data_IF_231848932209
#
_entry.id   IF_231848932209
#
_cell.length_a   1.000
_cell.length_b   1.000
_cell.length_c   1.000
_cell.angle_alpha   90.00
_cell.angle_beta   90.00
_cell.angle_gamma   90.00
#
_symmetry.space_group_name_H-M   'P 1'
#
loop_
_entity.id
_entity.type
_entity.pdbx_description
1 polymer ?
#
# COMPACT_ATOMS: atom_id res chain seq x y z
N UNK A 1 13.29 -3.45 22.96
CA UNK A 1 12.13 -3.42 23.58
C UNK A 1 11.29 -2.22 23.22
N UNK A 2 11.76 -0.74 23.98
CA UNK A 2 10.74 0.13 23.73
C UNK A 2 10.87 1.42 22.66
N UNK A 3 11.65 0.71 21.46
CA UNK A 3 11.77 1.90 20.35
C UNK A 3 10.82 1.41 19.05
N UNK A 4 10.70 -0.07 19.07
CA UNK A 4 9.78 -0.06 17.81
C UNK A 4 8.05 0.46 17.91
N UNK A 5 7.75 0.33 18.84
CA UNK A 5 6.30 1.00 19.11
C UNK A 5 5.43 2.47 18.51
N UNK A 6 6.80 3.10 17.67
CA UNK A 6 6.55 4.73 17.57
C UNK A 6 5.66 4.74 16.07
N UNK A 7 5.88 3.96 15.24
CA UNK A 7 5.91 4.15 14.08
C UNK A 7 4.28 3.88 13.49
N UNK A 8 3.54 2.87 14.10
CA UNK A 8 1.85 3.17 13.92
C UNK A 8 1.00 3.54 14.99
N UNK A 9 1.31 4.38 15.66
CA UNK A 9 0.24 4.95 16.83
C UNK A 9 -1.25 5.64 16.12
N UNK A 10 -1.81 5.59 16.68
CA UNK A 10 -2.83 5.86 16.60
C UNK A 10 -3.08 7.47 17.45
N UNK A 11 -2.69 7.43 18.20
CA UNK A 11 -2.88 8.41 18.96
C UNK A 11 -1.55 9.69 19.08
N UNK A 12 -0.92 9.42 17.47
CA UNK A 12 -0.09 10.26 16.95
C UNK A 12 -1.03 12.10 16.60
N UNK A 13 -0.07 12.67 16.61
CA UNK A 13 -0.54 13.94 16.42
C UNK A 13 -1.46 14.39 15.65
N UNK A 14 -1.17 13.94 14.31
CA UNK A 14 -2.63 14.00 13.39
C UNK A 14 -3.44 13.04 13.56
N UNK A 15 -3.52 11.62 13.89
CA UNK A 15 -4.95 10.84 14.34
C UNK A 15 -5.80 11.53 15.22
N UNK A 16 -4.78 12.32 16.48
CA UNK A 16 -5.43 12.72 17.42
C UNK A 16 -6.67 14.30 17.25
N UNK A 17 -6.12 14.46 15.85
CA UNK A 17 -6.71 15.28 15.22
C UNK A 17 -8.08 15.51 14.45
N UNK A 18 -7.45 14.45 13.79
CA UNK A 18 -8.96 13.89 12.50
C UNK A 18 -9.54 12.87 14.16
N UNK A 19 -9.34 12.16 14.65
CA UNK A 19 -10.57 11.52 15.11
C UNK A 19 -11.41 12.71 16.28
N UNK A 20 -10.90 13.76 16.78
CA UNK A 20 -11.07 15.03 17.54
C UNK A 20 -12.21 15.90 16.41
N UNK A 21 -11.74 16.05 15.74
CA UNK A 21 -12.73 17.19 14.60
C UNK A 21 -13.57 16.60 13.35
N UNK A 22 -13.02 15.09 13.48
CA UNK A 22 -13.67 14.07 11.57
C UNK A 22 -14.02 13.17 12.01
N UNK A 23 -14.06 12.56 13.38
CA UNK A 23 -14.31 10.96 13.91
C UNK A 23 -13.16 9.91 13.01
N UNK A 24 -12.26 10.12 12.56
CA UNK A 24 -11.74 9.45 11.70
C UNK A 24 -9.99 8.96 11.87
N UNK A 25 -9.83 8.03 12.24
CA UNK A 25 -7.93 7.66 12.45
C UNK A 25 -7.86 6.34 12.07
N UNK A 26 -6.08 5.77 11.80
CA UNK A 26 -5.99 4.99 11.43
C UNK A 26 -5.54 4.30 12.77
N UNK A 27 -5.61 2.55 12.90
CA UNK A 27 -5.54 2.01 14.48
C UNK A 27 -4.09 1.55 14.16
N UNK A 28 -4.04 0.55 15.52
CA UNK A 28 -2.12 0.40 15.38
C UNK A 28 -1.93 -0.90 14.95
N UNK A 29 -2.44 -1.18 13.84
CA UNK A 29 -2.41 -2.71 12.95
C UNK A 29 -1.55 -2.24 11.34
N UNK A 30 -1.81 -3.46 10.85
CA UNK A 30 -1.35 -3.95 9.69
C UNK A 30 -2.14 -4.81 8.81
N UNK A 31 -2.77 -4.31 8.37
CA UNK A 31 -3.67 -5.37 7.46
C UNK A 31 -2.90 -6.33 6.73
N UNK A 32 -3.22 -7.82 7.10
CA UNK A 32 -2.06 -9.07 6.71
C UNK A 32 -3.78 -10.18 6.36
N UNK A 33 -3.52 -10.57 5.83
CA UNK A 33 -3.94 -12.17 5.19
C UNK A 33 -2.47 -13.27 5.36
N UNK A 34 -2.78 -14.61 6.19
CA UNK A 34 -1.79 -15.57 6.33
C UNK A 34 -1.86 -16.45 4.73
N UNK A 35 -0.70 -16.77 4.33
CA UNK A 35 -0.33 -17.10 3.19
C UNK A 35 -0.25 -18.41 3.13
N UNK A 36 -0.26 -19.40 2.44
CA UNK A 36 -0.52 -20.99 2.54
C UNK A 36 1.13 -21.54 3.02
N UNK A 37 2.18 -20.89 3.20
CA UNK A 37 3.55 -21.07 3.59
C UNK A 37 3.66 -20.84 4.66
N UNK A 38 2.91 -20.12 5.34
CA UNK A 38 2.33 -19.43 7.09
C UNK A 38 2.83 -18.35 6.69
N UNK A 39 3.52 -17.64 5.57
CA UNK A 39 3.39 -15.74 5.82
C UNK A 39 2.60 -14.92 6.33
N UNK A 40 2.60 -13.79 6.22
CA UNK A 40 1.91 -12.66 6.17
C UNK A 40 1.84 -11.90 4.45
N UNK A 41 0.47 -11.62 3.68
CA UNK A 41 0.66 -10.73 3.07
C UNK A 41 -0.30 -9.80 3.27
N UNK A 42 0.47 -8.54 2.95
CA UNK A 42 0.09 -7.18 3.52
C UNK A 42 -0.53 -6.47 1.84
N UNK A 43 -0.16 -6.93 0.94
CA UNK A 43 -0.71 -6.57 -0.91
C UNK A 43 -2.30 -7.24 -0.85
N UNK A 44 -3.56 -6.51 -1.29
CA UNK A 44 -4.39 -7.02 -1.49
C UNK A 44 -4.75 -6.36 -2.95
N UNK A 45 -5.98 -6.88 -3.24
CA UNK A 45 -7.26 -6.20 -3.85
C UNK A 45 -8.72 -6.03 -2.88
N UNK A 46 -9.09 -4.58 -3.32
CA UNK A 46 -10.80 -4.85 -3.00
C UNK A 46 -11.36 -4.39 -4.55
N UNK A 47 -12.88 -4.71 -4.27
CA UNK A 47 -14.45 -4.51 -5.08
C UNK A 47 -14.92 -3.76 -3.65
N UNK A 48 -14.91 -4.03 -2.31
CA UNK A 48 -16.05 -3.81 -1.73
C UNK A 48 -15.90 -2.47 -1.21
N UNK A 49 -16.92 -1.28 -1.36
CA UNK A 49 -17.10 -0.22 -1.49
C UNK A 49 -18.41 0.57 -1.12
N UNK A 50 -18.32 1.90 -0.60
CA UNK A 50 -19.54 2.41 -0.70
C UNK A 50 -19.82 2.90 -1.64
N UNK A 51 -20.29 2.37 -2.83
CA UNK A 51 -20.87 3.15 -4.11
C UNK A 51 -21.74 4.62 -3.76
N UNK A 52 -22.17 4.92 -2.71
CA UNK A 52 -23.24 6.02 -2.35
C UNK A 52 -22.35 7.49 -2.30
N UNK A 53 -21.32 7.20 -2.01
CA UNK A 53 -20.50 8.34 -1.85
C UNK A 53 -20.02 8.78 -2.84
N UNK A 54 -19.52 10.22 -3.02
CA UNK A 54 -19.22 10.92 -4.21
C UNK A 54 -17.86 10.49 -4.88
N UNK A 55 -16.60 10.46 -3.98
CA UNK A 55 -15.64 9.71 -4.33
C UNK A 55 -15.63 8.40 -4.91
N UNK A 56 -16.54 7.74 -4.77
CA UNK A 56 -16.49 6.48 -5.79
C UNK A 56 -17.25 6.58 -7.05
N UNK A 57 -18.12 7.44 -6.94
CA UNK A 57 -18.62 7.69 -8.60
C UNK A 57 -17.25 7.05 -9.61
N UNK A 58 -17.93 6.40 -10.63
CA UNK A 58 -17.42 6.20 -11.82
C UNK A 58 -15.87 5.36 -11.69
N UNK A 59 -15.61 4.82 -10.61
CA UNK A 59 -14.44 4.08 -9.85
C UNK A 59 -14.77 2.66 -9.98
N UNK A 60 -13.91 2.30 -11.19
CA UNK A 60 -14.32 0.71 -11.70
C UNK A 60 -13.22 -0.24 -11.63
N UNK A 61 -13.31 -1.30 -11.18
CA UNK A 61 -12.26 -2.20 -10.80
C UNK A 61 -11.68 -2.32 -9.47
N UNK A 62 -10.95 -3.15 -9.20
CA UNK A 62 -10.24 -3.34 -8.54
C UNK A 62 -9.60 -2.51 -7.46
N UNK A 63 -9.49 -2.25 -6.33
CA UNK A 63 -8.28 -1.30 -5.81
C UNK A 63 -7.59 -1.93 -4.96
N UNK A 64 -6.26 -1.25 -5.45
CA UNK A 64 -5.04 -2.50 -4.99
C UNK A 64 -4.20 -1.52 -4.04
N UNK A 65 -3.82 -2.14 -2.76
CA UNK A 65 -3.32 -1.92 -1.34
C UNK A 65 -1.62 -2.65 -1.59
N UNK A 66 -0.49 -2.08 -0.61
CA UNK A 66 0.96 -2.11 -0.99
C UNK A 66 1.56 -2.40 1.25
N UNK A 67 0.05 -2.25 1.82
CA UNK A 67 0.71 -2.11 3.58
C UNK A 67 -0.76 -1.53 4.33
N UNK A 68 -1.72 -1.66 4.39
CA UNK A 68 -2.69 -0.57 4.29
C UNK A 68 -2.61 -1.02 5.91
N UNK A 69 -3.53 0.30 7.04
CA UNK A 69 -3.88 0.12 8.01
C UNK A 69 -5.21 0.27 8.34
N UNK A 70 -5.77 -0.31 9.16
CA UNK A 70 -7.46 -0.76 8.96
C UNK A 70 -7.93 1.26 9.24
N UNK A 71 -8.53 1.63 9.34
CA UNK A 71 -9.50 2.68 9.87
C UNK A 71 -10.35 2.51 10.51
N UNK A 72 -10.50 3.72 11.26
CA UNK A 72 -11.18 3.52 12.94
C UNK A 72 -12.12 5.03 12.45
N UNK A 73 -13.41 4.87 12.58
CA UNK A 73 -14.97 5.88 12.05
C UNK A 73 -16.09 5.27 13.26
N UNK A 74 -15.65 6.95 13.47
CA UNK A 74 -16.99 7.24 14.75
C UNK A 74 -18.09 7.54 14.01
N UNK A 75 -18.86 7.02 13.93
CA UNK A 75 -20.49 6.89 13.29
C UNK A 75 -21.54 7.54 13.74
N UNK A 76 -21.62 8.30 15.08
CA UNK A 76 -21.94 8.62 16.17
C UNK A 76 -22.93 10.19 15.30
N UNK A 77 -23.50 10.49 16.12
CA UNK A 77 -24.88 12.05 15.83
C UNK A 77 -23.66 13.00 16.56
N UNK A 78 -22.79 13.63 15.49
CA UNK A 78 -21.46 14.48 16.06
C UNK A 78 -21.64 16.03 14.70
N UNK A 79 -21.03 16.97 14.71
CA UNK A 79 -20.85 17.89 14.24
C UNK A 79 -19.82 17.65 12.66
N UNK A 80 -19.53 16.78 12.80
CA UNK A 80 -18.96 15.94 11.41
C UNK A 80 -19.75 14.52 10.89
N UNK A 81 -19.39 14.14 9.64
CA UNK A 81 -20.08 13.27 9.02
C UNK A 81 -18.73 12.29 8.46
N UNK A 82 -18.85 11.03 9.14
CA UNK A 82 -17.84 10.17 9.13
C UNK A 82 -18.33 9.48 8.11
N UNK A 83 -18.13 8.44 6.72
CA UNK A 83 -18.37 7.62 6.61
C UNK A 83 -16.90 6.68 5.97
N UNK A 84 -16.60 5.03 6.25
CA UNK A 84 -15.95 4.58 5.85
C UNK A 84 -16.41 4.35 4.01
N UNK A 85 -15.01 4.21 3.08
CA UNK A 85 -15.52 4.04 1.75
C UNK A 85 -15.53 2.75 1.57
N UNK A 86 -14.06 2.30 1.53
CA UNK A 86 -13.06 0.80 1.09
C UNK A 86 -13.00 -0.32 2.31
N UNK A 87 -13.35 -1.33 1.87
CA UNK A 87 -13.14 -1.89 3.12
C UNK A 87 -12.28 -3.36 2.01
N UNK A 88 -11.87 -4.20 3.57
CA UNK A 88 -10.86 -5.37 2.90
C UNK A 88 -12.58 -6.30 3.08
N UNK A 89 -11.40 -7.63 2.42
CA UNK A 89 -11.84 -8.75 2.31
C UNK A 89 -11.98 -9.49 4.03
N UNK A 90 -12.94 -10.50 3.76
CA UNK A 90 -13.28 -11.59 5.10
C UNK A 90 -12.27 -12.10 5.75
N UNK A 91 -11.08 -12.54 4.58
CA UNK A 91 -9.27 -12.92 5.14
C UNK A 91 -8.87 -12.14 6.05
N UNK A 92 -9.12 -10.95 5.91
CA UNK A 92 -8.20 -10.15 6.68
C UNK A 92 -8.68 -9.66 7.69
N UNK A 93 -7.18 -9.64 8.62
CA UNK A 93 -7.12 -8.82 10.22
C UNK A 93 -6.01 -7.70 9.95
N UNK A 94 -6.03 -7.62 10.95
CA UNK A 94 -4.97 -6.33 11.59
C UNK A 94 -4.16 -6.45 12.61
N UNK A 95 -2.93 -6.84 11.82
CA UNK A 95 -1.83 -7.31 12.99
C UNK A 95 -1.17 -6.18 13.74
N UNK A 96 -0.97 -6.35 15.11
CA UNK A 96 -0.79 -5.34 15.70
C UNK A 96 0.72 -5.45 16.13
N UNK A 97 1.13 -6.44 16.51
CA UNK A 97 2.63 -6.84 16.42
C UNK A 97 3.61 -7.10 15.15
N UNK A 98 3.27 -6.48 13.70
CA UNK A 98 3.58 -6.84 13.00
C UNK A 98 5.04 -6.89 12.84
N UNK A 99 5.72 -5.41 13.36
CA UNK A 99 7.69 -5.47 13.32
C UNK A 99 7.81 -6.76 14.53
N UNK A 100 7.29 -7.39 14.83
CA UNK A 100 7.75 -8.69 15.82
C UNK A 100 7.47 -9.68 14.69
N UNK A 101 6.83 -9.53 14.06
CA UNK A 101 6.46 -11.29 12.95
C UNK A 101 7.94 -10.34 12.05
N UNK A 102 8.05 -9.44 11.70
CA UNK A 102 9.21 -9.64 10.64
C UNK A 102 11.04 -9.70 11.31
N UNK A 103 10.31 -9.67 12.53
CA UNK A 103 11.90 -10.11 13.14
C UNK A 103 12.21 -10.73 13.58
N UNK A 104 11.10 -11.45 14.46
CA UNK A 104 10.85 -12.83 14.59
C UNK A 104 10.75 -14.14 14.25
N UNK A 105 9.74 -13.74 13.53
CA UNK A 105 8.91 -14.83 11.88
C UNK A 105 8.07 -15.71 12.98
N UNK A 106 7.02 -14.80 13.56
CA UNK A 106 5.87 -15.21 14.71
C UNK A 106 4.86 -15.00 14.13
N UNK A 107 4.29 -16.43 13.71
CA UNK A 107 3.33 -16.36 12.63
C UNK A 107 1.33 -16.39 13.08
N UNK A 108 1.24 -15.84 14.13
CA UNK A 108 -0.05 -16.65 14.79
C UNK A 108 -0.82 -15.54 14.82
N UNK A 109 -1.96 -15.03 14.05
CA UNK A 109 -3.17 -14.63 14.63
C UNK A 109 -3.54 -14.64 15.73
N UNK A 110 -3.71 -13.34 16.72
CA UNK A 110 -3.67 -13.67 18.08
C UNK A 110 -5.10 -12.95 18.54
N UNK A 111 -6.20 -13.52 19.00
CA UNK A 111 -7.61 -13.49 19.08
C UNK A 111 -7.71 -13.05 20.30
N UNK A 112 -7.96 -11.16 20.66
CA UNK A 112 -7.45 -10.67 21.89
C UNK A 112 -6.91 -9.55 21.56
N UNK A 113 -5.90 -9.93 20.62
CA UNK A 113 -4.85 -8.89 20.87
C UNK A 113 -4.97 -7.80 18.96
N UNK A 114 -5.34 -8.44 17.99
CA UNK A 114 -5.25 -8.49 17.14
C UNK A 114 -6.81 -7.93 16.67
N UNK A 115 -6.84 -6.78 15.32
CA UNK A 115 -8.32 -6.27 14.87
C UNK A 115 -8.72 -7.65 14.46
N UNK A 116 -9.91 -7.84 14.38
CA UNK A 116 -10.15 -8.99 14.34
C UNK A 116 -10.68 -9.57 12.75
N UNK A 117 -10.71 -10.61 11.95
CA UNK A 117 -10.62 -10.62 10.67
C UNK A 117 -12.58 -10.44 10.28
N UNK A 118 -12.11 -9.56 9.10
CA UNK A 118 -13.31 -9.53 8.48
C UNK A 118 -13.34 -8.05 7.90
N UNK A 119 -14.41 -7.23 7.28
CA UNK A 119 -14.61 -6.32 6.32
C UNK A 119 -14.12 -4.78 7.32
N UNK A 120 -12.82 -4.66 7.36
CA UNK A 120 -12.05 -3.16 7.74
C UNK A 120 -12.14 -2.53 6.67
N UNK A 121 -12.55 -1.38 7.42
CA UNK A 121 -12.41 0.03 6.12
C UNK A 121 -10.80 0.18 6.46
N UNK A 122 -10.21 0.59 5.09
CA UNK A 122 -9.28 0.78 4.59
C UNK A 122 -9.26 2.49 4.10
N UNK A 123 -10.36 3.09 3.76
CA UNK A 123 -10.40 4.29 3.08
C UNK A 123 -11.65 4.73 3.80
N UNK A 124 -11.68 5.85 4.63
CA UNK A 124 -12.88 6.81 4.87
C UNK A 124 -12.78 8.35 4.89
N UNK A 125 -13.75 9.19 4.48
CA UNK A 125 -14.06 10.23 4.33
C UNK A 125 -14.92 11.19 5.31
N UNK A 126 -14.56 12.17 5.62
CA UNK A 126 -15.26 12.66 6.62
C UNK A 126 -15.49 14.23 6.84
N UNK A 127 -16.83 15.37 6.77
CA UNK A 127 -17.12 16.44 6.39
C UNK A 127 -17.46 16.83 7.62
N UNK A 128 -16.68 17.99 7.92
CA UNK A 128 -17.39 18.77 9.14
C UNK A 128 -18.50 19.70 8.61
N UNK A 129 -19.45 19.47 9.53
CA UNK A 129 -20.72 19.90 9.00
C UNK A 129 -21.00 21.43 9.15
N UNK A 130 -20.26 21.96 10.30
CA UNK A 130 -20.50 23.61 11.08
C UNK A 130 -18.82 24.19 10.00
N UNK A 131 -18.02 23.73 9.70
CA UNK A 131 -17.28 24.58 8.67
C UNK A 131 -17.25 24.44 6.81
N UNK A 132 -17.90 23.26 7.01
CA UNK A 132 -17.77 22.62 5.35
C UNK A 132 -16.31 22.10 5.03
N UNK A 133 -14.96 22.11 6.33
CA UNK A 133 -14.19 20.78 5.64
C UNK A 133 -13.96 19.61 6.01
N UNK A 134 -13.29 19.11 5.17
CA UNK A 134 -13.47 17.53 4.49
C UNK A 134 -11.89 17.19 4.68
N UNK A 135 -11.83 15.76 5.00
CA UNK A 135 -11.20 14.95 4.97
C UNK A 135 -11.29 13.53 4.76
N UNK A 136 -10.05 13.41 3.63
CA UNK A 136 -10.23 12.01 3.33
C UNK A 136 -9.10 10.57 4.07
N UNK A 137 -8.99 9.87 4.78
CA UNK A 137 -7.93 9.05 5.76
C UNK A 137 -7.95 7.50 4.37
N UNK A 138 -6.26 7.73 3.96
CA UNK A 138 -6.31 6.53 3.02
C UNK A 138 -5.30 5.83 4.56
N UNK A 139 -4.88 4.36 4.58
CA UNK A 139 -4.82 3.57 5.44
C UNK A 139 -2.83 3.32 4.72
N UNK A 140 -3.20 3.88 3.39
CA UNK A 140 -2.17 2.89 2.86
C UNK A 140 -1.32 4.31 2.27
N UNK A 141 -0.19 4.39 2.57
CA UNK A 141 0.40 5.29 1.61
C UNK A 141 1.07 5.27 -0.17
N UNK A 142 1.25 3.62 -0.54
CA UNK A 142 1.18 2.74 -1.16
C UNK A 142 0.46 2.61 -2.74
N UNK A 143 -0.84 3.32 -1.95
CA UNK A 143 -2.01 3.41 -2.74
C UNK A 143 -2.07 4.51 -3.51
N UNK A 144 -1.50 5.56 -3.57
CA UNK A 144 -1.04 6.98 -4.47
C UNK A 144 0.83 7.02 -4.66
N UNK A 145 1.43 5.93 -4.04
CA UNK A 145 2.64 6.28 -4.84
C UNK A 145 3.13 5.71 -6.17
N UNK A 146 3.65 6.67 -6.63
CA UNK A 146 4.84 5.75 -7.84
C UNK A 146 5.30 4.79 -7.67
N UNK A 147 4.96 3.83 -8.48
CA UNK A 147 5.39 2.27 -8.55
C UNK A 147 4.32 1.40 -7.88
N UNK A 148 3.58 1.92 -7.22
CA UNK A 148 2.98 0.96 -6.77
C UNK A 148 1.27 1.40 -6.73
N UNK A 149 0.76 1.78 -6.38
CA UNK A 149 -0.77 2.10 -6.77
C UNK A 149 -0.88 3.26 -8.21
N UNK A 150 0.10 4.01 -8.25
CA UNK A 150 0.15 4.73 -9.89
C UNK A 150 1.09 3.71 -10.59
N UNK A 151 1.23 2.52 -10.57
CA UNK A 151 2.23 2.33 -11.12
C UNK A 151 1.32 1.71 -12.68
N UNK A 152 2.27 2.55 -13.95
CA UNK A 152 2.13 2.71 -15.41
C UNK A 152 2.79 1.33 -16.20
N UNK A 153 1.87 0.70 -16.70
CA UNK A 153 2.17 -0.32 -18.14
C UNK A 153 2.03 -0.04 -19.55
N UNK A 154 3.37 0.24 -20.44
CA UNK A 154 4.43 0.39 -19.95
C UNK A 154 4.50 1.78 -19.16
N UNK A 155 6.40 1.66 -18.58
CA UNK A 155 6.53 2.37 -17.58
C UNK A 155 6.38 4.02 -18.23
N UNK A 156 6.07 5.21 -17.58
CA UNK A 156 5.45 6.44 -18.31
C UNK A 156 4.41 6.43 -19.43
N UNK A 157 3.80 5.89 -19.15
CA UNK A 157 2.53 6.02 -20.23
C UNK A 157 1.30 6.17 -19.37
N UNK A 158 0.08 6.53 -19.81
CA UNK A 158 -1.23 6.79 -19.39
C UNK A 158 -1.93 5.06 -19.07
N UNK A 159 -1.64 4.28 -19.21
CA UNK A 159 -1.65 3.07 -19.16
C UNK A 159 -1.73 3.09 -17.66
N UNK A 160 -2.56 2.66 -16.39
CA UNK A 160 -2.23 2.33 -15.10
C UNK A 160 -3.09 0.82 -14.81
N UNK A 161 -1.69 0.27 -14.19
CA UNK A 161 -2.01 -1.32 -13.84
C UNK A 161 -3.08 -1.61 -12.94
N UNK A 162 -3.43 0.02 -11.99
CA UNK A 162 -4.72 -0.22 -11.35
C UNK A 162 -5.43 1.42 -11.58
N UNK A 163 -6.10 1.16 -12.38
CA UNK A 163 -6.62 2.45 -13.13
C UNK A 163 -7.84 3.10 -11.79
N UNK A 164 -8.15 2.02 -11.03
CA UNK A 164 -9.30 2.87 -9.85
C UNK A 164 -8.50 2.94 -8.71
N UNK A 165 -7.36 2.96 -8.28
CA UNK A 165 -6.63 3.55 -7.65
C UNK A 165 -6.54 5.13 -7.66
N UNK A 166 -6.35 5.37 -9.41
CA UNK A 166 -5.92 6.78 -10.07
C UNK A 166 -7.39 7.44 -9.93
N UNK A 167 -8.26 6.80 -10.50
CA UNK A 167 -10.22 7.14 -10.34
C UNK A 167 -10.31 7.97 -8.60
N UNK A 168 -10.27 7.00 -7.64
CA UNK A 168 -10.75 7.24 -6.77
C UNK A 168 -9.51 8.26 -6.18
N UNK A 169 -8.27 8.44 -6.16
CA UNK A 169 -7.80 9.69 -5.91
C UNK A 169 -8.03 11.00 -6.63
N UNK A 170 -8.95 10.60 -7.78
CA UNK A 170 -8.77 12.56 -8.34
C UNK A 170 -9.80 12.46 -7.76
N UNK A 171 -11.08 11.47 -7.88
CA UNK A 171 -12.58 12.09 -7.39
C UNK A 171 -12.16 12.67 -5.47
N UNK A 172 -11.31 12.16 -5.08
CA UNK A 172 -11.13 12.20 -3.90
C UNK A 172 -10.51 13.58 -3.77
N UNK A 173 -9.72 14.17 -4.33
CA UNK A 173 -9.30 15.85 -4.73
C UNK A 173 -10.47 16.19 -4.92
N UNK A 174 -10.99 15.97 -5.83
CA UNK A 174 -12.04 16.78 -6.59
C UNK A 174 -13.45 17.04 -5.32
N UNK A 175 -13.16 16.04 -4.41
CA UNK A 175 -14.08 16.25 -3.26
C UNK A 175 -13.75 16.93 -2.53
N UNK A 176 -12.30 17.22 -1.87
CA UNK A 176 -11.94 17.67 -1.15
C UNK A 176 -11.82 19.04 -1.45
N UNK A 177 -11.68 19.69 -2.69
CA UNK A 177 -11.56 21.18 -2.90
C UNK A 177 -12.96 21.90 -3.65
N UNK A 178 -14.20 20.71 -2.77
CA UNK A 178 -15.49 21.24 -2.91
C UNK A 178 -15.85 21.57 -4.87
N UNK A 179 -15.35 20.96 -5.33
CA UNK A 179 -15.20 20.91 -6.61
C UNK A 179 -16.66 21.05 -7.68
N UNK A 180 -17.13 21.79 -8.48
CA UNK A 180 -18.57 20.65 -8.45
C UNK A 180 -18.47 19.91 -9.93
N UNK A 181 -19.29 19.00 -9.37
CA UNK A 181 -19.64 17.66 -9.67
C UNK A 181 -20.08 17.65 -11.31
N UNK A 182 -20.53 19.12 -11.86
CA UNK A 182 -20.64 19.38 -13.35
C UNK A 182 -19.86 19.59 -14.12
N UNK A 183 -18.45 19.70 -13.38
CA UNK A 183 -16.83 20.09 -14.25
C UNK A 183 -16.02 18.80 -13.64
N UNK A 184 -16.32 17.69 -12.94
CA UNK A 184 -15.45 16.75 -12.68
C UNK A 184 -15.51 16.06 -13.80
N UNK A 185 -14.56 15.35 -14.77
CA UNK A 185 -14.02 15.25 -15.78
C UNK A 185 -14.57 13.74 -15.58
N UNK A 186 -14.99 12.89 -16.25
CA UNK A 186 -14.66 11.09 -15.96
C UNK A 186 -13.09 10.94 -16.27
N UNK A 187 -12.42 10.37 -15.75
CA UNK A 187 -11.17 9.62 -15.92
C UNK A 187 -11.23 8.23 -16.67
N UNK A 188 -10.95 8.09 -18.08
CA UNK A 188 -10.38 7.09 -18.42
C UNK A 188 -9.38 7.05 -18.97
N UNK A 189 -8.68 5.96 -18.71
CA UNK A 189 -7.14 5.71 -18.79
C UNK A 189 -6.96 4.28 -20.03
N UNK A 190 -6.59 4.18 -20.77
CA UNK A 190 -6.17 3.18 -21.96
C UNK A 190 -5.60 1.92 -21.16
N UNK A 191 -5.86 0.88 -21.58
CA UNK A 191 -5.98 -0.59 -21.09
C UNK A 191 -4.18 -0.48 -20.96
N UNK A 192 -3.65 -1.01 -19.99
CA UNK A 192 -2.25 -1.30 -19.80
C UNK A 192 -1.83 -1.59 -20.54
N UNK A 193 -0.46 -2.26 -21.46
CA UNK A 193 0.22 -2.70 -22.12
C UNK A 193 1.06 -3.96 -21.47
N UNK A 194 1.31 -4.70 -22.45
CA UNK A 194 2.33 -5.90 -21.61
C UNK A 194 3.49 -4.66 -20.89
N UNK A 195 3.99 -5.72 -19.26
CA UNK A 195 4.85 -4.91 -18.72
C UNK A 195 6.41 -5.19 -19.57
N UNK A 196 7.22 -4.54 -19.31
CA UNK A 196 8.27 -5.06 -20.42
C UNK A 196 9.14 -5.71 -19.28
N UNK A 197 9.25 -6.84 -20.38
CA UNK A 197 10.45 -8.10 -19.90
C UNK A 197 11.31 -7.23 -19.37
N UNK A 198 12.15 -7.96 -17.95
CA UNK A 198 13.03 -7.43 -17.58
C UNK A 198 14.43 -7.87 -18.59
N UNK A 199 15.09 -6.97 -18.37
CA UNK A 199 16.57 -6.67 -19.72
C UNK A 199 17.30 -7.81 -18.87
N UNK A 200 17.70 -8.62 -20.32
CA UNK A 200 18.59 -9.97 -19.33
C UNK A 200 19.76 -9.78 -19.15
N UNK A 201 20.14 -9.44 -17.90
CA UNK A 201 21.66 -9.63 -17.45
C UNK A 201 22.53 -9.83 -18.43
N UNK A 202 23.00 -9.84 -18.76
CA UNK A 202 24.39 -10.42 -19.98
C UNK A 202 25.31 -10.61 -18.38
N UNK A 203 25.52 -11.50 -17.87
CA UNK A 203 26.36 -12.04 -16.98
C UNK A 203 27.71 -12.17 -17.92
N UNK A 204 28.89 -11.40 -18.03
CA UNK A 204 30.32 -11.42 -18.15
C UNK A 204 30.87 -12.53 -18.14
N UNK A 205 31.17 -13.51 -19.01
CA UNK A 205 31.76 -14.65 -18.81
C UNK A 205 33.51 -14.27 -18.08
N UNK A 206 34.22 -14.65 -17.27
CA UNK A 206 34.91 -14.27 -16.44
C UNK A 206 36.17 -14.48 -17.93
N UNK A 207 36.89 -13.45 -18.15
CA UNK A 207 38.20 -13.79 -18.98
C UNK A 207 39.39 -14.75 -18.00
N UNK A 208 39.36 -15.81 -19.09
CA UNK A 208 40.27 -16.82 -18.25
C UNK A 208 41.71 -16.25 -17.63
N UNK A 209 42.18 -17.07 -16.82
CA UNK A 209 43.86 -16.26 -16.17
C UNK A 209 44.37 -16.79 -16.83
N UNK A 210 45.68 -15.62 -17.06
CA UNK A 210 46.68 -16.36 -17.94
C UNK A 210 47.68 -16.83 -17.27
N UNK A 211 47.52 -17.98 -17.08
CA UNK A 211 48.67 -18.90 -16.03
C UNK A 211 50.04 -18.46 -16.48
N UNK A 212 50.84 -17.81 -15.95
CA UNK A 212 52.23 -17.63 -16.23
C UNK A 212 53.04 -18.68 -15.52
N UNK A 213 54.10 -19.45 -16.57
CA UNK A 213 54.87 -20.44 -16.24
C UNK A 213 55.77 -20.31 -15.62
N UNK A 214 56.28 -20.41 -14.46
CA UNK A 214 57.29 -20.02 -14.35
C UNK A 214 58.78 -20.51 -15.05
N UNK A 215 59.58 -20.01 -15.62
CA UNK A 215 61.02 -20.40 -15.92
C UNK A 215 61.78 -21.56 -15.09
N UNK A 216 61.89 -22.41 -15.48
CA UNK A 216 62.88 -23.35 -14.69
C UNK A 216 64.06 -23.22 -15.17
N UNK A 217 64.88 -22.68 -14.15
CA UNK A 217 66.25 -22.29 -14.78
C UNK A 217 66.92 -23.97 -13.79
N UNK A 218 67.73 -24.70 -14.82
CA UNK A 218 68.57 -25.96 -15.07
C UNK A 218 69.93 -25.43 -15.01
N UNK A 219 70.46 -25.50 -14.09
CA UNK A 219 72.24 -25.83 -14.20
C UNK A 219 72.57 -27.09 -14.41
N UNK A 220 73.62 -26.59 -15.07
CA UNK A 220 75.26 -27.40 -15.15
C UNK A 220 75.29 -28.81 -15.85
N UNK A 221 76.35 -28.85 -16.89
CA UNK A 221 77.54 -29.85 -16.84
C UNK A 221 77.77 -31.35 -17.63
N UNK A 222 77.74 -31.40 -18.29
CA UNK A 222 78.94 -32.02 -19.08
C UNK A 222 78.76 -34.00 -19.12
N UNK A 223 79.91 -33.73 -20.20
CA UNK A 223 80.60 -35.16 -20.78
C UNK A 223 80.36 -36.37 -21.48
N UNK A 224 80.70 -36.47 -22.81
CA UNK A 224 80.34 -37.31 -23.76
C UNK A 224 80.79 -37.01 -25.06
#
# INVERSE_FOLDING_TARGET
IEMNDRTLRSDRGLFVLTWSGYGVRARDDVIVAETGDGGLSRDFTTVDVNSRHPILRNVTGPLAFFGARSIEVDSSIQPYSAQPLVYTGSQYYGETTYVDYLQLNIELYNPGIDTPRGRLPVIAASENRTTGARVVVIGDGGFAANGEGFLSAPSNTAGFVFPANVQLMMNAVAWLVNADDTQTETFEFPTPGPTATPTPVVTLTPTPEVITTPEVESADETTG
#
